data_IF_014154023283
#
_entry.id   IF_014154023283
#
_cell.length_a   1.000
_cell.length_b   1.000
_cell.length_c   1.000
_cell.angle_alpha   90.00
_cell.angle_beta   90.00
_cell.angle_gamma   90.00
#
_symmetry.space_group_name_H-M   'P 1'
#
loop_
_entity.id
_entity.type
_entity.pdbx_description
1 polymer ?
#
# COMPACT_ATOMS: atom_id res chain seq x y z
N UNK A 1 31.33 1.16 -3.44
CA UNK A 1 29.92 1.68 -3.77
C UNK A 1 28.96 1.83 -2.60
N UNK A 2 28.71 2.40 -1.92
CA UNK A 2 27.69 2.03 -0.96
C UNK A 2 26.37 2.86 -1.29
N UNK A 3 25.50 1.48 -2.10
CA UNK A 3 23.77 2.46 -2.64
C UNK A 3 23.53 2.02 -1.40
N UNK A 4 23.01 4.27 -1.67
CA UNK A 4 22.29 4.86 -0.54
C UNK A 4 20.89 4.12 -0.20
N UNK A 5 20.43 2.71 0.00
CA UNK A 5 19.23 2.78 -0.16
C UNK A 5 18.24 3.79 0.52
N UNK A 6 18.21 4.42 0.36
CA UNK A 6 16.74 5.46 0.87
C UNK A 6 15.52 4.15 1.70
N UNK A 7 15.74 4.77 3.25
CA UNK A 7 14.46 3.99 3.51
C UNK A 7 13.16 3.62 3.29
N UNK A 8 12.53 2.41 3.02
CA UNK A 8 11.52 1.76 2.10
C UNK A 8 10.26 2.33 2.78
N UNK A 9 10.11 3.61 3.29
CA UNK A 9 8.55 3.66 3.67
C UNK A 9 7.43 2.75 2.91
N UNK A 10 6.53 2.72 3.85
CA UNK A 10 6.36 2.67 5.41
C UNK A 10 7.01 1.42 6.00
N UNK A 11 7.96 1.93 7.28
CA UNK A 11 8.55 0.57 8.23
C UNK A 11 7.80 0.10 9.15
N UNK A 12 6.20 0.45 8.91
CA UNK A 12 5.25 -0.23 10.60
C UNK A 12 3.73 -0.14 9.92
N UNK A 13 3.35 -1.66 10.48
CA UNK A 13 1.71 -1.22 9.84
C UNK A 13 1.29 -0.11 10.31
N UNK A 14 1.77 0.57 11.36
CA UNK A 14 1.00 1.67 12.25
C UNK A 14 1.37 3.06 11.45
N UNK A 15 2.89 3.12 10.27
CA UNK A 15 2.62 4.07 9.51
C UNK A 15 1.79 4.08 8.18
N UNK A 16 1.49 2.63 7.74
CA UNK A 16 0.21 2.52 6.79
C UNK A 16 -0.77 3.04 7.36
N UNK A 17 -1.45 2.70 8.52
CA UNK A 17 -2.49 3.28 8.83
C UNK A 17 -2.78 4.94 9.11
N UNK A 18 -1.21 5.88 9.73
CA UNK A 18 -1.14 6.86 9.29
C UNK A 18 -1.38 7.46 8.53
N UNK A 19 -0.83 6.99 6.98
CA UNK A 19 -0.91 7.42 5.88
C UNK A 19 -2.52 7.24 5.18
N UNK A 20 -3.13 6.15 5.55
CA UNK A 20 -4.13 5.99 4.80
C UNK A 20 -5.68 6.97 6.07
N UNK A 21 -5.26 7.38 7.10
CA UNK A 21 -5.71 7.96 7.69
C UNK A 21 -5.72 9.56 7.42
N UNK A 22 -4.07 9.54 6.87
CA UNK A 22 -4.24 11.41 6.72
C UNK A 22 -4.63 11.58 5.44
N UNK A 23 -4.51 13.28 4.75
CA UNK A 23 -5.58 13.92 4.18
C UNK A 23 -5.36 13.21 2.92
N UNK A 24 -4.40 12.53 2.31
CA UNK A 24 -4.10 11.87 1.16
C UNK A 24 -5.04 10.38 1.00
N UNK A 25 -5.52 10.10 2.35
CA UNK A 25 -6.17 8.73 2.13
C UNK A 25 -4.86 7.67 1.61
N UNK A 26 -3.59 7.75 1.35
CA UNK A 26 -3.15 6.91 0.42
C UNK A 26 -1.69 6.24 0.99
N UNK A 27 -1.23 5.35 0.60
CA UNK A 27 0.07 4.88 1.09
C UNK A 27 0.78 4.21 -0.14
N UNK A 28 2.12 4.29 -0.51
CA UNK A 28 2.50 3.52 -1.96
C UNK A 28 3.66 3.07 -1.72
N UNK A 29 4.19 1.83 -1.55
CA UNK A 29 5.72 1.15 -1.52
C UNK A 29 5.96 -0.08 -2.68
N UNK A 30 7.23 -0.65 -2.40
CA UNK A 30 7.95 -1.26 -3.62
C UNK A 30 7.62 -2.85 -2.76
N UNK A 31 7.51 -3.74 -2.92
CA UNK A 31 7.52 -5.58 -2.50
C UNK A 31 8.42 -5.66 -2.45
N UNK A 32 8.53 -6.61 -1.49
CA UNK A 32 9.90 -7.96 -1.88
C UNK A 32 9.66 -8.63 -3.11
N UNK A 33 8.71 -8.49 -4.31
CA UNK A 33 9.15 -9.14 -5.29
C UNK A 33 9.32 -7.94 -6.86
N UNK A 34 9.61 -6.73 -5.86
CA UNK A 34 10.18 -5.29 -6.88
C UNK A 34 9.03 -4.51 -7.41
N UNK A 35 8.12 -5.44 -7.31
CA UNK A 35 6.78 -4.55 -8.02
C UNK A 35 6.37 -3.28 -6.93
N UNK A 36 5.26 -2.19 -7.54
CA UNK A 36 4.88 -1.28 -6.47
C UNK A 36 3.50 -1.82 -6.14
N UNK A 37 3.76 -0.86 -4.60
CA UNK A 37 2.10 -1.85 -4.18
C UNK A 37 1.45 -0.18 -3.81
N UNK A 38 -0.06 0.20 -4.24
CA UNK A 38 -0.41 1.31 -3.39
C UNK A 38 -1.55 0.98 -2.92
N UNK A 39 -2.01 1.26 -1.55
CA UNK A 39 -3.02 1.26 -0.81
C UNK A 39 -3.57 2.80 -0.63
N UNK A 40 -4.66 2.79 -1.23
CA UNK A 40 -5.94 4.02 -1.32
C UNK A 40 -6.94 4.26 -0.81
N UNK A 41 -7.18 4.79 -0.02
CA UNK A 41 -8.90 5.02 0.74
C UNK A 41 -10.06 6.26 -0.20
N UNK A 42 -10.85 5.72 -0.40
CA UNK A 42 -11.71 6.67 -0.93
C UNK A 42 -11.73 8.06 -0.46
N UNK A 43 -11.92 9.37 -0.88
CA UNK A 43 -12.04 10.27 -0.85
C UNK A 43 -13.98 10.44 -0.13
N UNK A 44 -14.45 9.99 -1.25
CA UNK A 44 -15.88 9.85 -1.27
C UNK A 44 -16.44 8.66 -1.09
N UNK A 45 -17.86 8.78 -0.11
CA UNK A 45 -18.69 7.85 0.39
C UNK A 45 -19.36 7.05 -0.43
N UNK A 46 -19.50 5.48 -0.83
CA UNK A 46 -18.61 4.66 0.52
C UNK A 46 -17.34 4.87 0.74
N UNK A 47 -16.82 4.52 1.58
CA UNK A 47 -15.32 4.33 2.27
C UNK A 47 -15.02 2.87 1.22
N UNK A 48 -14.04 3.28 0.54
CA UNK A 48 -13.58 1.97 -0.06
C UNK A 48 -11.87 2.02 0.01
N UNK A 49 -11.34 0.57 0.54
CA UNK A 49 -9.69 0.63 0.25
C UNK A 49 -9.71 -0.10 -0.70
N UNK A 50 -8.51 0.60 -2.16
CA UNK A 50 -8.46 0.09 -3.22
C UNK A 50 -6.89 -0.15 -3.06
N UNK A 51 -6.33 -1.50 -2.88
CA UNK A 51 -5.26 -1.85 -3.10
C UNK A 51 -4.67 -2.32 -4.79
N UNK A 52 -3.48 -1.56 -4.95
CA UNK A 52 -3.17 -1.77 -6.77
C UNK A 52 -1.73 -2.39 -6.68
N UNK A 53 -1.58 -3.07 -7.64
CA UNK A 53 -0.36 -3.86 -8.01
C UNK A 53 0.48 -3.67 -9.14
N UNK A 54 1.41 -2.86 -9.19
CA UNK A 54 1.48 -2.31 -10.20
C UNK A 54 3.35 -2.90 -10.63
N UNK A 55 3.36 -3.28 -12.30
CA UNK A 55 5.02 -4.21 -12.46
C UNK A 55 5.90 -3.57 -12.10
N UNK A 56 6.99 -3.61 -11.38
CA UNK A 56 8.11 -3.12 -10.96
C UNK A 56 7.88 -1.54 -10.53
N UNK A 57 8.43 -0.47 -11.05
CA UNK A 57 8.20 0.97 -10.29
C UNK A 57 7.53 1.74 -11.77
N UNK A 58 7.08 0.91 -12.57
CA UNK A 58 5.93 1.94 -13.51
C UNK A 58 4.40 1.65 -13.31
N UNK A 59 3.79 3.17 -12.37
CA UNK A 59 2.64 3.38 -12.94
C UNK A 59 1.05 2.70 -14.02
N UNK A 60 2.26 2.56 -15.18
CA UNK A 60 1.28 2.47 -16.07
C UNK A 60 1.04 1.21 -16.14
N UNK A 61 1.58 -0.35 -15.70
CA UNK A 61 0.55 -1.63 -15.65
C UNK A 61 0.46 -1.94 -14.51
N UNK A 62 -0.59 -2.31 -14.15
CA UNK A 62 -1.78 -2.91 -13.14
C UNK A 62 -1.97 -4.37 -13.08
N UNK A 63 -0.56 -5.31 -12.58
CA UNK A 63 -0.75 -6.36 -12.33
C UNK A 63 -1.88 -7.00 -11.53
N UNK A 64 -2.05 -6.11 -10.32
CA UNK A 64 -3.50 -6.70 -9.54
C UNK A 64 -4.49 -5.55 -9.21
N UNK A 65 -5.55 -5.80 -9.04
CA UNK A 65 -6.56 -4.34 -8.05
C UNK A 65 -7.40 -5.47 -7.32
N UNK A 66 -7.26 -5.37 -6.07
CA UNK A 66 -8.32 -5.43 -5.32
C UNK A 66 -9.00 -4.48 -4.08
N UNK A 67 -10.52 -4.40 -4.15
CA UNK A 67 -11.19 -3.57 -3.69
C UNK A 67 -11.91 -4.04 -2.16
N UNK A 68 -12.04 -3.65 -1.24
CA UNK A 68 -12.51 -3.16 0.56
C UNK A 68 -13.37 -2.49 0.74
N UNK A 69 -14.08 -3.06 1.33
CA UNK A 69 -15.10 -1.93 2.32
C UNK A 69 -14.75 -1.49 3.63
N UNK A 70 -15.29 -0.55 4.08
CA UNK A 70 -14.81 -0.20 4.85
C UNK A 70 -14.93 -0.92 6.12
N UNK A 71 -15.69 -1.61 5.98
CA UNK A 71 -15.51 -2.52 7.22
C UNK A 71 -14.42 -3.39 7.36
N UNK A 72 -13.66 -3.88 6.00
CA UNK A 72 -12.29 -4.60 5.67
C UNK A 72 -11.47 -3.70 5.87
N UNK A 73 -10.87 -2.86 6.27
CA UNK A 73 -9.88 -1.88 6.34
C UNK A 73 -8.68 -2.85 6.86
N UNK A 74 -9.00 -3.27 7.78
CA UNK A 74 -7.98 -4.18 8.69
C UNK A 74 -6.97 -5.21 7.76
N UNK A 75 -8.08 -6.25 6.98
CA UNK A 75 -7.27 -7.10 5.94
C UNK A 75 -7.05 -6.19 4.52
N UNK A 76 -7.90 -5.10 4.27
CA UNK A 76 -6.67 -4.18 3.46
C UNK A 76 -5.23 -3.79 3.76
N UNK A 77 -5.21 -3.02 4.90
CA UNK A 77 -3.75 -3.25 5.28
C UNK A 77 -2.57 -4.16 5.47
N UNK A 78 -3.72 -5.58 5.73
CA UNK A 78 -2.79 -6.94 6.25
C UNK A 78 -2.60 -7.31 5.04
N UNK A 79 -3.40 -7.39 4.19
CA UNK A 79 -2.73 -7.45 2.48
C UNK A 79 -1.62 -6.55 2.34
N UNK A 80 -1.45 -5.40 2.17
CA UNK A 80 -0.57 -4.24 1.78
C UNK A 80 0.79 -5.01 2.78
N UNK A 81 0.27 -4.87 3.80
CA UNK A 81 1.79 -5.01 5.25
C UNK A 81 2.60 -6.69 4.30
N UNK A 82 1.81 -7.54 4.17
CA UNK A 82 1.96 -8.84 3.86
C UNK A 82 3.32 -8.52 2.55
N UNK A 83 2.28 -7.87 0.94
CA UNK A 83 2.86 -7.33 -0.03
C UNK A 83 4.32 -7.02 0.68
N UNK A 84 4.38 -6.35 1.50
CA UNK A 84 5.72 -5.89 1.31
C UNK A 84 7.31 -6.41 2.34
N UNK A 85 5.96 -7.60 2.79
CA UNK A 85 7.01 -8.35 3.57
C UNK A 85 7.27 -8.34 5.48
N UNK A 86 6.10 -7.48 5.67
CA UNK A 86 5.46 -7.26 7.05
C UNK A 86 5.03 -8.46 7.73
N UNK A 87 6.00 -8.79 8.90
CA UNK A 87 5.25 -10.29 9.49
C UNK A 87 4.03 -9.54 10.67
N UNK A 88 2.94 -9.89 10.02
CA UNK A 88 1.72 -9.27 10.88
C UNK A 88 0.91 -10.45 11.07
#
# INVERSE_FOLDING_TARGET
>A
MGVLMRPQWPHTVDDILKSLDGVWGLVGATGENGNLYRLERSLHEPLVYTLSEYRGNEESEILNKETFEATAKDAAVKAFAKALGFTV
#
